data_IF_119491214088
#
_entry.id   IF_119491214088
#
_cell.length_a   1.000
_cell.length_b   1.000
_cell.length_c   1.000
_cell.angle_alpha   90.00
_cell.angle_beta   90.00
_cell.angle_gamma   90.00
#
_symmetry.space_group_name_H-M   'P 1'
#
loop_
_entity.id
_entity.type
_entity.pdbx_description
1 polymer ?
#
# COMPACT_ATOMS: atom_id res chain seq x y z
N UNK A 1 18.65 -5.53 9.05
CA UNK A 1 18.52 -3.86 10.18
C UNK A 1 19.32 -3.25 8.59
N UNK A 2 20.24 -3.51 7.66
CA UNK A 2 20.43 -2.88 6.32
C UNK A 2 19.23 -2.15 5.41
N UNK A 3 18.75 -3.35 4.88
CA UNK A 3 17.70 -2.81 3.75
C UNK A 3 16.04 -2.30 4.81
N UNK A 4 15.72 -2.41 5.74
CA UNK A 4 14.77 -1.09 6.93
C UNK A 4 15.18 0.10 6.69
N UNK A 5 16.65 0.32 6.74
CA UNK A 5 17.27 1.73 7.09
C UNK A 5 17.41 2.20 5.45
N UNK A 6 17.83 1.32 4.61
CA UNK A 6 17.34 1.78 3.04
C UNK A 6 16.38 2.23 2.43
N UNK A 7 15.27 1.40 3.21
CA UNK A 7 13.86 1.35 2.79
C UNK A 7 13.24 2.83 3.62
N UNK A 8 13.75 2.97 4.62
CA UNK A 8 13.53 4.34 5.36
C UNK A 8 13.80 6.03 4.99
N UNK A 9 14.89 5.68 4.09
CA UNK A 9 15.37 6.90 3.44
C UNK A 9 14.50 7.11 2.52
N UNK A 10 14.25 6.20 1.70
CA UNK A 10 12.97 6.58 0.51
C UNK A 10 11.75 6.91 0.93
N UNK A 11 11.22 6.08 1.74
CA UNK A 11 9.59 6.11 2.93
C UNK A 11 8.85 5.71 1.86
N UNK A 12 7.65 4.84 2.35
CA UNK A 12 6.57 4.22 1.57
C UNK A 12 6.01 5.32 1.06
N UNK A 13 5.95 6.85 1.40
CA UNK A 13 5.06 7.37 0.75
C UNK A 13 5.51 7.79 -0.68
N UNK A 14 6.91 8.04 -1.04
CA UNK A 14 7.63 7.95 -1.99
C UNK A 14 7.80 7.08 -2.57
N UNK A 15 8.23 5.91 -2.20
CA UNK A 15 7.74 4.36 -3.03
C UNK A 15 6.27 4.20 -3.52
N UNK A 16 5.36 4.90 -3.28
CA UNK A 16 4.14 4.76 -3.63
C UNK A 16 3.85 5.71 -5.04
N UNK A 17 4.37 6.68 -5.75
CA UNK A 17 4.48 7.48 -6.72
C UNK A 17 5.50 6.94 -7.89
N UNK A 18 5.89 5.27 -7.45
CA UNK A 18 7.35 4.72 -8.11
C UNK A 18 6.06 3.67 -8.98
N UNK A 19 4.57 3.04 -8.15
CA UNK A 19 3.39 2.49 -8.37
C UNK A 19 3.56 2.53 -10.25
N UNK A 20 3.58 3.44 -10.67
CA UNK A 20 3.61 3.45 -12.31
C UNK A 20 3.97 2.53 -12.80
N UNK A 21 5.47 2.41 -12.52
CA UNK A 21 6.73 1.59 -12.96
C UNK A 21 6.75 0.62 -13.24
N UNK A 22 5.41 -0.23 -12.03
CA UNK A 22 5.10 -1.22 -11.82
C UNK A 22 4.52 -2.17 -12.45
N UNK A 23 4.60 -2.90 -13.87
CA UNK A 23 3.44 -3.35 -14.49
C UNK A 23 3.13 -5.06 -13.76
N UNK A 24 1.90 -4.45 -13.28
CA UNK A 24 0.42 -5.89 -13.24
C UNK A 24 0.05 -6.09 -14.06
N UNK A 25 0.05 -6.12 -15.22
CA UNK A 25 -0.48 -6.84 -16.09
C UNK A 25 -0.19 -6.10 -17.45
N UNK A 26 0.01 -6.55 -18.85
CA UNK A 26 0.26 -6.50 -19.58
C UNK A 26 -1.42 -5.52 -20.51
N UNK A 27 -2.01 -5.95 -20.39
CA UNK A 27 -3.45 -5.72 -20.42
C UNK A 27 -4.53 -5.04 -19.38
N UNK A 28 -4.09 -4.57 -18.40
CA UNK A 28 -4.56 -4.03 -17.31
C UNK A 28 -3.79 -3.10 -16.48
N UNK A 29 -2.63 -2.48 -17.03
CA UNK A 29 -1.80 -1.57 -16.80
C UNK A 29 -0.72 -1.63 -15.77
N UNK A 30 -0.67 -1.13 -14.90
CA UNK A 30 0.48 -0.84 -13.71
C UNK A 30 -0.04 -0.92 -12.72
N UNK A 31 0.80 -1.02 -11.26
CA UNK A 31 0.40 -0.92 -9.87
C UNK A 31 -0.24 0.01 -9.28
N UNK A 32 -0.20 0.76 -10.14
CA UNK A 32 -0.98 2.35 -9.66
C UNK A 32 -2.06 2.35 -10.24
N UNK A 33 -2.63 1.86 -11.25
CA UNK A 33 -3.69 2.07 -12.33
C UNK A 33 -4.78 0.79 -11.68
N UNK A 34 -3.68 -0.64 -11.13
CA UNK A 34 -4.83 -1.37 -10.35
C UNK A 34 -5.01 -0.68 -8.84
N UNK A 35 -4.29 0.21 -8.19
CA UNK A 35 -4.39 0.78 -6.91
C UNK A 35 -5.75 1.60 -7.08
N UNK A 36 -5.85 2.63 -8.07
CA UNK A 36 -7.16 3.34 -8.73
C UNK A 36 -8.40 2.64 -8.94
N UNK A 37 -8.17 1.72 -9.43
CA UNK A 37 -9.19 0.43 -9.10
C UNK A 37 -9.81 -0.21 -7.86
N UNK A 38 -8.68 -0.30 -7.10
CA UNK A 38 -9.04 -0.57 -5.83
C UNK A 38 -9.67 0.70 -5.15
N UNK A 39 -9.79 1.65 -5.23
CA UNK A 39 -10.04 3.25 -4.82
C UNK A 39 -11.39 3.59 -4.92
N UNK A 40 -11.72 3.22 -6.19
CA UNK A 40 -13.22 3.26 -6.87
C UNK A 40 -14.22 2.18 -6.23
N UNK A 41 -13.74 0.42 -5.98
CA UNK A 41 -14.41 0.07 -5.15
C UNK A 41 -14.31 0.30 -3.60
N UNK A 42 -13.66 0.85 -3.21
CA UNK A 42 -13.13 0.91 -1.67
C UNK A 42 -13.92 2.34 -1.65
N UNK A 43 -13.96 3.39 -2.12
CA UNK A 43 -15.29 4.07 -2.04
C UNK A 43 -16.79 3.88 -2.23
N UNK A 44 -16.94 2.87 -3.19
CA UNK A 44 -18.20 2.34 -3.36
C UNK A 44 -18.58 1.78 -2.18
N UNK A 45 -17.91 0.90 -1.56
CA UNK A 45 -18.06 0.03 -0.43
C UNK A 45 -18.21 1.03 1.13
N UNK A 46 -17.51 2.01 0.82
CA UNK A 46 -17.51 2.96 2.32
C UNK A 46 -18.68 3.63 2.52
N UNK A 47 -19.70 4.08 0.88
CA UNK A 47 -21.04 4.82 0.69
C UNK A 47 -21.88 3.88 1.30
N UNK A 48 -21.97 2.54 0.86
CA UNK A 48 -22.79 1.36 0.98
C UNK A 48 -22.85 1.21 2.96
N UNK A 49 -21.42 0.74 3.38
CA UNK A 49 -21.57 0.70 4.58
C UNK A 49 -21.60 1.79 5.88
N UNK A 50 -21.66 3.33 4.98
CA UNK A 50 -21.91 4.19 5.82
C UNK A 50 -20.24 4.59 6.72
N UNK A 51 -19.54 4.23 6.00
CA UNK A 51 -18.00 4.81 6.02
C UNK A 51 -17.55 5.98 5.54
N UNK A 52 -17.43 6.57 6.61
CA UNK A 52 -17.36 8.18 5.72
C UNK A 52 -15.92 9.39 5.84
N UNK A 53 -15.15 8.70 6.21
CA UNK A 53 -13.84 8.87 6.11
C UNK A 53 -12.95 8.75 4.92
N UNK A 54 -13.59 9.76 3.47
CA UNK A 54 -13.15 9.13 2.78
C UNK A 54 -11.65 9.15 2.15
N UNK A 55 -10.88 10.48 3.02
CA UNK A 55 -9.44 10.75 2.94
C UNK A 55 -8.71 9.84 3.52
N UNK A 56 -9.40 9.06 4.39
CA UNK A 56 -8.44 8.28 4.81
C UNK A 56 -8.14 6.40 4.13
N UNK A 57 -9.39 6.46 3.39
CA UNK A 57 -10.10 5.53 2.33
C UNK A 57 -8.25 5.58 1.15
N UNK A 58 -8.52 7.28 0.81
CA UNK A 58 -7.78 7.29 -0.57
C UNK A 58 -6.34 7.62 -0.15
N UNK A 59 -6.05 7.71 1.12
CA UNK A 59 -4.38 8.05 2.11
C UNK A 59 -4.11 6.50 2.14
N UNK A 60 -4.96 5.69 2.41
CA UNK A 60 -4.33 4.00 2.54
C UNK A 60 -4.25 3.55 1.30
N UNK A 61 -5.56 3.83 0.10
CA UNK A 61 -5.23 2.56 -1.08
C UNK A 61 -4.08 3.69 -1.96
N UNK A 62 -3.52 4.98 -1.75
CA UNK A 62 -2.26 4.94 -2.37
C UNK A 62 -1.18 4.38 -1.99
N UNK A 63 -1.04 3.92 -1.38
CA UNK A 63 0.00 3.38 -0.42
C UNK A 63 0.28 1.81 0.02
N UNK A 64 -1.04 0.91 -0.31
CA UNK A 64 -1.03 -0.29 0.06
C UNK A 64 -0.42 -0.88 -0.84
N UNK A 65 0.26 -1.12 -2.19
CA UNK A 65 1.13 -1.92 -3.11
C UNK A 65 2.93 -1.21 -2.49
N UNK A 66 3.24 0.00 -2.28
CA UNK A 66 4.30 1.29 -2.18
C UNK A 66 5.80 -0.46 -1.41
N UNK A 67 5.09 -1.37 -0.82
CA UNK A 67 5.87 -2.05 0.06
C UNK A 67 6.80 -3.21 -0.72
N UNK A 68 5.87 -3.09 -2.07
CA UNK A 68 6.65 -4.23 -3.14
C UNK A 68 8.00 -3.48 -4.11
N UNK A 69 8.09 -2.16 -3.35
CA UNK A 69 9.09 -1.56 -3.98
C UNK A 69 10.57 -1.65 -3.25
N UNK A 70 10.15 -1.70 -1.92
CA UNK A 70 11.02 -2.39 -0.88
C UNK A 70 12.05 -3.13 -1.23
N UNK A 71 13.08 -3.01 -0.26
CA UNK A 71 14.50 -4.22 -0.51
C UNK A 71 14.24 -5.25 0.28
N UNK A 72 13.44 -4.36 1.22
CA UNK A 72 13.07 -5.79 2.47
C UNK A 72 12.17 -6.62 1.80
N UNK A 73 10.42 -6.47 1.26
CA UNK A 73 10.22 -7.25 0.61
C UNK A 73 10.37 -7.45 -0.74
N UNK A 74 11.27 -7.45 -1.60
CA UNK A 74 12.58 -7.54 -2.71
C UNK A 74 12.79 -9.36 -2.44
N UNK A 75 13.96 -9.15 -1.31
CA UNK A 75 14.44 -10.35 -0.37
C UNK A 75 13.48 -11.37 0.43
N UNK A 76 12.47 -10.81 1.14
CA UNK A 76 11.79 -11.28 1.64
C UNK A 76 10.21 -10.91 1.60
N UNK A 77 9.62 -12.00 0.51
CA UNK A 77 8.16 -11.49 -0.68
C UNK A 77 6.94 -11.85 0.79
N UNK A 78 7.26 -12.59 1.62
CA UNK A 78 6.41 -12.92 2.73
C UNK A 78 6.30 -11.89 3.69
N UNK A 79 6.84 -10.87 3.61
CA UNK A 79 6.46 -9.99 4.40
C UNK A 79 6.08 -8.55 3.87
N UNK A 80 5.46 -9.00 3.12
CA UNK A 80 4.61 -8.14 1.77
C UNK A 80 3.35 -7.60 3.17
N UNK A 81 2.80 -6.45 2.62
CA UNK A 81 1.48 -5.71 3.78
C UNK A 81 2.21 -5.55 5.26
N UNK A 82 2.82 -6.39 5.94
CA UNK A 82 3.47 -6.10 7.15
C UNK A 82 4.70 -5.26 7.22
N UNK A 83 5.32 -5.06 5.80
CA UNK A 83 6.31 -4.21 6.53
C UNK A 83 5.65 -2.62 5.52
N UNK A 84 4.57 -3.14 5.16
CA UNK A 84 4.18 -1.77 4.19
C UNK A 84 2.97 -0.65 5.85
N UNK A 85 2.68 -1.77 6.44
CA UNK A 85 2.17 -1.13 7.72
C UNK A 85 3.31 -0.99 8.85
N UNK A 86 4.26 -1.17 8.56
CA UNK A 86 5.26 -1.34 9.65
C UNK A 86 6.20 0.33 9.17
N UNK A 87 6.31 0.80 7.99
CA UNK A 87 7.13 1.65 7.22
C UNK A 87 5.87 3.08 7.42
N UNK A 88 4.71 2.55 7.41
CA UNK A 88 3.84 3.78 7.44
C UNK A 88 3.64 4.21 8.40
N UNK A 89 3.65 3.61 9.89
CA UNK A 89 3.98 3.47 11.03
C UNK A 89 4.76 4.60 11.42
N UNK A 90 6.35 3.80 10.82
CA UNK A 90 7.40 5.40 11.00
C UNK A 90 7.46 6.50 10.41
N UNK A 91 6.38 6.70 9.34
CA UNK A 91 6.75 7.42 8.84
C UNK A 91 5.39 8.43 9.42
N UNK A 92 4.81 8.07 10.67
CA UNK A 92 3.78 8.69 11.23
C UNK A 92 2.54 8.94 10.97
N UNK A 93 1.84 7.95 10.08
CA UNK A 93 0.93 7.53 9.54
C UNK A 93 -0.45 6.90 10.62
N UNK A 94 -1.26 7.44 10.20
CA UNK A 94 -2.70 7.16 11.05
C UNK A 94 -2.42 5.46 11.28
N UNK A 95 -2.93 4.86 12.53
CA UNK A 95 -3.27 3.37 12.20
C UNK A 95 -4.11 2.90 12.01
N UNK A 96 -4.89 3.45 11.33
CA UNK A 96 -6.02 2.53 10.42
C UNK A 96 -5.48 2.50 9.28
N UNK A 97 -4.71 3.72 8.83
CA UNK A 97 -4.55 3.52 7.37
C UNK A 97 -3.43 2.76 7.51
N UNK A 98 -2.30 2.29 8.26
CA UNK A 98 -1.43 1.75 8.16
C UNK A 98 -1.48 -0.13 8.60
N UNK A 99 -2.87 -0.38 8.99
CA UNK A 99 -3.38 -1.71 9.40
C UNK A 99 -4.37 -1.83 7.92
N UNK A 100 -4.86 -0.90 7.76
CA UNK A 100 -5.46 -0.92 5.79
C UNK A 100 -4.55 -1.66 4.91
N UNK A 101 -3.49 -1.07 5.05
CA UNK A 101 -2.16 -0.96 4.37
C UNK A 101 -1.72 -2.52 4.47
N UNK A 102 -2.10 -3.56 5.70
CA UNK A 102 -1.68 -4.74 5.66
C UNK A 102 -2.81 -5.60 5.73
N UNK A 103 -3.79 -5.46 5.46
CA UNK A 103 -5.07 -6.06 5.63
C UNK A 103 -5.68 -6.25 4.39
N UNK A 104 -5.36 -5.35 3.24
CA UNK A 104 -5.65 -5.65 2.06
C UNK A 104 -4.98 -7.11 1.44
N UNK A 105 -4.30 -7.56 1.94
CA UNK A 105 -3.60 -8.65 1.53
C UNK A 105 -4.26 -10.01 2.45
N UNK A 106 -5.41 -9.30 2.70
CA UNK A 106 -5.93 -10.52 3.85
C UNK A 106 -6.91 -11.67 3.28
N UNK A 107 -7.45 -12.23 2.85
CA UNK A 107 -6.88 -13.60 3.67
C UNK A 107 -5.46 -13.83 2.96
N UNK A 108 -4.59 -14.29 3.46
CA UNK A 108 -3.14 -14.95 2.73
C UNK A 108 -3.70 -16.48 2.71
N UNK A 109 -3.85 -17.15 1.72
CA UNK A 109 -4.66 -18.53 1.39
C UNK A 109 -3.73 -18.95 0.19
#
# INVERSE_FOLDING_TARGET
>A
RFFFEEDRKVGLKNLSEKLSSVTFHVRLGTMEEKTKRIEAIALYLAKILGYNNVEKIKKAVRMIKADLLTHMVREFPELQGTMGRIYALHEGEDEEIAYAIEEHYLPSG
#
